data_IF_663382814764
#
_entry.id   IF_663382814764
#
_cell.length_a   1.000
_cell.length_b   1.000
_cell.length_c   1.000
_cell.angle_alpha   90.00
_cell.angle_beta   90.00
_cell.angle_gamma   90.00
#
_symmetry.space_group_name_H-M   'P 1'
#
loop_
_entity.id
_entity.type
_entity.pdbx_description
1 polymer ?
#
# COMPACT_ATOMS: atom_id res chain seq x y z
N UNK A 1 -28.93 4.57 -3.95
CA UNK A 1 -27.71 4.65 -5.11
C UNK A 1 -26.95 5.64 -4.90
N UNK A 2 -25.68 5.09 -3.98
CA UNK A 2 -24.98 6.42 -2.88
C UNK A 2 -23.56 6.51 -3.60
N UNK A 3 -22.60 7.49 -3.51
CA UNK A 3 -21.81 8.04 -3.23
C UNK A 3 -20.37 7.25 -3.97
N UNK A 4 -20.30 6.40 -5.41
CA UNK A 4 -19.13 6.43 -6.04
C UNK A 4 -18.42 7.79 -7.13
N UNK A 5 -17.43 8.01 -5.76
CA UNK A 5 -15.90 8.87 -6.66
C UNK A 5 -15.94 10.50 -6.66
N UNK A 6 -16.14 10.56 -5.33
CA UNK A 6 -15.28 12.14 -4.97
C UNK A 6 -13.92 11.91 -4.71
N UNK A 7 -13.11 11.26 -5.76
CA UNK A 7 -12.04 10.67 -5.99
C UNK A 7 -11.28 11.36 -5.24
N UNK A 8 -10.11 10.97 -4.22
CA UNK A 8 -8.95 11.63 -3.41
C UNK A 8 -8.39 12.72 -4.18
N UNK A 9 -8.30 13.74 -3.68
CA UNK A 9 -7.34 14.12 -4.63
C UNK A 9 -5.88 14.47 -3.94
N UNK A 10 -5.11 13.52 -4.39
CA UNK A 10 -4.18 13.56 -4.90
C UNK A 10 -3.03 14.25 -5.18
N UNK A 11 -1.40 14.79 -4.37
CA UNK A 11 -0.62 15.63 -5.20
C UNK A 11 0.42 14.65 -5.56
N UNK A 12 1.31 15.71 -6.30
CA UNK A 12 2.74 14.59 -6.79
C UNK A 12 3.49 14.22 -5.48
N UNK A 13 3.76 14.48 -4.12
CA UNK A 13 3.63 14.25 -2.82
C UNK A 13 3.33 12.58 -2.89
N UNK A 14 2.14 13.05 -2.30
CA UNK A 14 1.11 11.63 -2.34
C UNK A 14 1.77 10.88 -2.94
N UNK A 15 2.10 10.57 -4.76
CA UNK A 15 2.66 9.70 -5.56
C UNK A 15 4.08 9.47 -5.53
N UNK A 16 4.65 10.32 -4.99
CA UNK A 16 6.12 9.82 -4.49
C UNK A 16 6.16 8.92 -3.49
N UNK A 17 5.47 9.61 -2.24
CA UNK A 17 5.55 9.00 -1.13
C UNK A 17 4.84 7.57 -1.22
N UNK A 18 3.83 7.14 -2.10
CA UNK A 18 3.39 5.99 -2.42
C UNK A 18 4.27 5.02 -3.35
N UNK A 19 5.46 5.52 -3.58
CA UNK A 19 6.36 4.80 -4.82
C UNK A 19 7.42 4.80 -4.26
N UNK A 20 7.61 5.53 -3.39
CA UNK A 20 9.11 5.00 -2.02
C UNK A 20 8.46 3.96 -1.22
N UNK A 21 7.37 4.26 -0.54
CA UNK A 21 6.88 2.83 0.23
C UNK A 21 6.46 1.44 -0.44
N UNK A 22 6.48 1.69 -1.86
CA UNK A 22 6.45 0.35 -2.43
C UNK A 22 7.23 -0.23 -2.84
N UNK A 23 8.51 0.48 -2.78
CA UNK A 23 9.57 -0.32 -3.50
C UNK A 23 10.74 -0.98 -2.26
N UNK A 24 10.61 -0.27 -0.91
CA UNK A 24 10.84 -0.25 0.21
C UNK A 24 10.82 -0.86 0.93
N UNK A 25 9.26 -0.75 1.65
CA UNK A 25 8.68 -0.66 2.29
C UNK A 25 9.05 -0.08 4.25
N UNK A 26 10.22 0.15 4.27
CA UNK A 26 11.06 0.34 4.84
C UNK A 26 11.90 1.88 4.98
N UNK A 27 11.64 2.46 4.38
CA UNK A 27 12.07 3.93 4.74
C UNK A 27 11.40 4.44 5.20
N UNK A 28 12.45 5.04 6.20
CA UNK A 28 11.73 5.59 7.57
C UNK A 28 11.15 7.25 7.42
N UNK A 29 10.24 7.68 8.28
CA UNK A 29 9.37 8.95 7.68
C UNK A 29 10.96 10.27 7.51
N UNK A 30 11.38 10.02 8.54
CA UNK A 30 12.75 10.78 8.26
C UNK A 30 13.50 11.32 7.34
N UNK A 31 13.68 10.02 6.27
CA UNK A 31 14.41 10.34 5.28
C UNK A 31 13.36 10.46 4.18
N UNK A 32 12.10 9.91 3.89
CA UNK A 32 11.21 10.72 3.40
C UNK A 32 10.70 12.05 3.21
N UNK A 33 10.88 12.26 4.36
CA UNK A 33 10.53 13.91 4.76
C UNK A 33 12.41 14.92 4.26
N UNK A 34 13.36 14.35 4.47
CA UNK A 34 14.54 14.67 3.68
C UNK A 34 14.72 14.81 2.17
N UNK A 35 14.31 13.32 1.50
CA UNK A 35 14.43 13.42 0.16
C UNK A 35 12.91 14.09 -0.52
N UNK A 36 11.83 14.39 0.33
CA UNK A 36 10.58 15.04 -0.55
C UNK A 36 10.96 16.47 -0.07
N UNK A 37 11.96 17.27 0.84
CA UNK A 37 11.85 18.41 1.02
C UNK A 37 11.01 18.95 2.13
N UNK A 38 10.33 17.93 3.08
CA UNK A 38 9.33 18.32 3.78
C UNK A 38 9.12 18.09 5.25
N UNK A 39 8.11 18.37 6.06
CA UNK A 39 8.77 18.21 7.25
C UNK A 39 8.26 16.80 7.85
N UNK A 40 8.54 15.51 8.84
CA UNK A 40 8.29 14.46 9.21
C UNK A 40 7.20 14.53 9.55
N UNK A 41 6.16 15.53 9.90
CA UNK A 41 5.15 16.02 10.48
C UNK A 41 4.14 15.62 9.27
N UNK A 42 4.19 16.62 8.36
CA UNK A 42 3.73 16.37 7.04
C UNK A 42 3.14 15.32 6.30
N UNK A 43 4.68 14.45 6.43
CA UNK A 43 5.03 13.21 6.36
C UNK A 43 3.94 12.16 6.36
N UNK A 44 3.90 12.06 7.55
CA UNK A 44 3.03 11.21 8.50
C UNK A 44 1.26 11.37 8.73
N UNK A 45 1.53 13.02 8.23
CA UNK A 45 -0.10 12.97 7.96
C UNK A 45 -0.50 12.23 6.81
N UNK A 46 -0.08 12.96 5.93
CA UNK A 46 -0.56 12.13 4.33
C UNK A 46 0.02 10.28 4.24
N UNK A 47 0.68 9.95 4.79
CA UNK A 47 0.57 8.74 4.80
C UNK A 47 -0.62 8.35 5.52
N UNK A 48 -0.79 8.58 6.67
CA UNK A 48 -2.32 8.32 7.60
C UNK A 48 -3.75 9.10 7.09
N UNK A 49 -3.63 9.79 6.16
CA UNK A 49 -4.56 10.31 5.38
C UNK A 49 -4.48 9.35 4.58
N UNK A 50 -3.83 8.67 3.28
CA UNK A 50 -3.84 7.69 2.35
C UNK A 50 -4.25 6.53 2.91
N UNK A 51 -3.84 5.75 4.61
CA UNK A 51 -4.06 4.49 4.79
C UNK A 51 -6.05 4.88 5.39
N UNK A 52 -5.75 5.77 5.65
CA UNK A 52 -7.80 6.16 6.02
C UNK A 52 -8.04 6.08 4.47
N UNK A 53 -8.31 6.40 3.43
CA UNK A 53 -8.80 6.96 2.23
C UNK A 53 -8.75 5.19 1.47
N UNK A 54 -8.07 3.85 2.28
CA UNK A 54 -7.87 2.67 1.59
C UNK A 54 -7.07 2.70 0.37
N UNK A 55 -6.18 4.21 0.09
CA UNK A 55 -4.71 4.53 -1.10
C UNK A 55 -3.92 3.47 -0.47
N UNK A 56 -3.36 3.19 0.93
CA UNK A 56 -2.50 2.47 1.08
C UNK A 56 -3.31 1.33 1.63
N UNK A 57 -2.97 0.46 1.74
CA UNK A 57 -4.06 -0.73 2.57
C UNK A 57 -3.36 -1.63 2.91
N UNK A 58 -1.84 -1.38 3.55
CA UNK A 58 -1.40 -1.82 4.76
C UNK A 58 -0.02 -2.44 3.94
N UNK A 59 1.16 -2.51 5.15
CA UNK A 59 2.67 -2.91 4.83
C UNK A 59 2.51 -4.18 4.99
N UNK A 60 3.45 -5.42 4.35
CA UNK A 60 3.36 -6.33 4.48
C UNK A 60 4.99 -6.68 4.14
N UNK A 61 5.85 -7.92 4.73
CA UNK A 61 6.90 -8.63 4.12
C UNK A 61 6.87 -9.60 3.34
N UNK A 62 7.99 -9.13 2.13
CA UNK A 62 7.72 -10.35 1.35
C UNK A 62 8.71 -11.27 1.39
N UNK A 63 7.98 -12.96 1.75
CA UNK A 63 8.65 -13.53 2.90
C UNK A 63 9.05 -15.11 1.59
N UNK A 64 10.42 -15.55 1.68
CA UNK A 64 10.35 -16.73 0.89
C UNK A 64 9.76 -17.99 1.52
N UNK A 65 8.50 -18.08 1.29
CA UNK A 65 8.18 -19.35 1.72
C UNK A 65 8.80 -20.79 1.80
N UNK A 66 9.65 -20.73 0.80
CA UNK A 66 10.49 -22.08 0.63
C UNK A 66 11.34 -22.34 2.26
N UNK A 67 11.87 -21.50 2.70
CA UNK A 67 12.98 -21.02 3.75
C UNK A 67 11.58 -21.07 5.04
N UNK A 68 11.02 -20.98 5.29
CA UNK A 68 9.65 -21.32 6.07
C UNK A 68 9.77 -22.93 5.70
N UNK A 69 9.59 -23.65 5.35
CA UNK A 69 9.16 -25.12 5.07
C UNK A 69 8.14 -25.13 4.66
N UNK A 70 7.34 -24.05 3.83
CA UNK A 70 6.34 -24.44 2.66
C UNK A 70 6.53 -24.66 1.54
N UNK A 71 6.63 -26.49 1.27
CA UNK A 71 6.60 -26.95 0.43
C UNK A 71 5.87 -27.15 -1.34
N UNK A 72 5.08 -26.37 -1.17
CA UNK A 72 4.18 -26.39 -2.49
C UNK A 72 3.39 -25.31 -1.87
N UNK A 73 3.81 -24.23 -3.03
CA UNK A 73 2.79 -23.21 -3.22
C UNK A 73 1.46 -23.68 -4.37
N UNK A 74 0.53 -23.65 -4.16
CA UNK A 74 -0.88 -23.81 -5.18
C UNK A 74 -1.60 -23.00 -5.57
N UNK A 75 -2.25 -22.78 -6.80
CA UNK A 75 -3.33 -21.97 -7.37
C UNK A 75 -4.32 -22.73 -7.66
N UNK A 76 -5.67 -22.35 -7.64
CA UNK A 76 -6.56 -23.56 -7.19
C UNK A 76 -7.41 -22.44 -8.26
N UNK A 77 -7.81 -23.08 -8.94
CA UNK A 77 -8.90 -22.22 -10.13
C UNK A 77 -10.04 -22.87 -9.85
N UNK A 78 -11.45 -22.40 -8.92
CA UNK A 78 -13.13 -22.75 -9.27
C UNK A 78 -13.85 -22.26 -9.53
N UNK A 79 -14.38 -23.05 -10.60
CA UNK A 79 -15.52 -22.65 -11.65
C UNK A 79 -16.45 -23.45 -10.79
N UNK A 80 -17.58 -22.52 -10.63
CA UNK A 80 -18.49 -22.89 -9.57
C UNK A 80 -20.23 -22.36 -11.30
N UNK A 81 -20.85 -23.76 -11.26
CA UNK A 81 -21.97 -23.72 -12.15
C UNK A 81 -23.04 -23.19 -11.19
N UNK A 82 -23.58 -21.95 -11.63
CA UNK A 82 -24.59 -21.49 -10.66
C UNK A 82 -25.80 -22.01 -10.97
N UNK A 83 -26.27 -22.62 -9.99
CA UNK A 83 -27.74 -22.97 -10.21
C UNK A 83 -28.74 -22.13 -10.12
N UNK A 84 -29.63 -21.32 -10.68
CA UNK A 84 -30.25 -20.76 -11.12
C UNK A 84 -31.17 -20.96 -9.78
#
# INVERSE_FOLDING_TARGET
MDSLKKGLKMDDVDIKIIKKLALTGREGIRELARMLGKSPSTIVFRIRRLEKAGVIKGFTALVDYRKLGYQINALTLIQVDGAY
#
